data_IF_681411906138
#
_entry.id   IF_681411906138
#
_cell.length_a   1.000
_cell.length_b   1.000
_cell.length_c   1.000
_cell.angle_alpha   90.00
_cell.angle_beta   90.00
_cell.angle_gamma   90.00
#
_symmetry.space_group_name_H-M   'P 1'
#
loop_
_entity.id
_entity.type
_entity.pdbx_description
1 polymer ?
#
# COMPACT_ATOMS: atom_id res chain seq x y z
N UNK A 1 -30.64 -18.92 -20.04
CA UNK A 1 -31.96 -19.10 -19.36
C UNK A 1 -31.73 -18.70 -18.11
N UNK A 2 -32.17 -17.72 -17.28
CA UNK A 2 -32.23 -17.51 -15.76
C UNK A 2 -32.70 -18.76 -15.18
N UNK A 3 -32.29 -18.83 -14.58
CA UNK A 3 -32.36 -19.96 -13.13
C UNK A 3 -33.59 -19.57 -12.57
N UNK A 4 -34.51 -19.97 -12.46
CA UNK A 4 -36.19 -19.56 -11.68
C UNK A 4 -35.73 -19.76 -9.90
N UNK A 5 -36.65 -18.40 -9.39
CA UNK A 5 -36.22 -17.81 -8.37
C UNK A 5 -36.45 -18.83 -7.31
N UNK A 6 -35.72 -19.17 -6.21
CA UNK A 6 -36.60 -19.80 -5.06
C UNK A 6 -37.25 -19.97 -4.59
N UNK A 7 -38.67 -20.44 -4.44
CA UNK A 7 -40.11 -20.12 -3.36
C UNK A 7 -39.73 -19.36 -2.22
N UNK A 8 -40.09 -18.17 -1.92
CA UNK A 8 -39.92 -17.59 -0.65
C UNK A 8 -40.26 -18.77 0.64
N UNK A 9 -39.66 -18.89 1.37
CA UNK A 9 -39.85 -20.08 2.64
C UNK A 9 -40.61 -19.30 3.25
N UNK A 10 -41.56 -19.54 3.95
CA UNK A 10 -43.08 -18.62 4.65
C UNK A 10 -41.76 -18.40 6.01
N UNK A 11 -42.14 -17.57 6.84
CA UNK A 11 -41.44 -17.30 8.02
C UNK A 11 -41.90 -17.82 9.54
N UNK A 12 -43.33 -18.28 9.12
CA UNK A 12 -44.35 -19.18 9.84
C UNK A 12 -43.46 -20.43 10.13
N UNK A 13 -43.15 -21.83 8.29
CA UNK A 13 -42.77 -22.85 8.36
C UNK A 13 -41.19 -22.88 9.06
N UNK A 14 -40.64 -21.62 9.22
CA UNK A 14 -39.33 -21.51 10.13
C UNK A 14 -39.10 -21.99 11.80
N UNK A 15 -40.57 -21.28 12.23
CA UNK A 15 -40.66 -21.50 13.48
C UNK A 15 -41.17 -23.13 13.70
N UNK A 16 -42.01 -23.48 13.42
CA UNK A 16 -42.33 -24.87 13.52
C UNK A 16 -41.66 -26.23 13.79
N UNK A 17 -40.59 -25.97 12.79
CA UNK A 17 -39.53 -27.08 12.33
C UNK A 17 -38.08 -27.19 12.87
N UNK A 18 -37.97 -26.12 13.74
CA UNK A 18 -36.70 -26.09 14.72
C UNK A 18 -36.97 -27.25 15.89
N UNK A 19 -36.14 -28.72 16.40
CA UNK A 19 -36.73 -28.98 17.57
C UNK A 19 -36.12 -28.06 18.31
N UNK A 20 -36.25 -28.05 19.64
CA UNK A 20 -35.47 -27.40 21.00
C UNK A 20 -34.50 -27.51 20.96
N UNK A 21 -33.32 -26.41 20.48
CA UNK A 21 -32.31 -26.49 20.76
C UNK A 21 -30.93 -27.04 22.52
N UNK A 22 -30.98 -28.13 22.60
CA UNK A 22 -30.39 -28.44 23.57
C UNK A 22 -28.73 -28.36 23.92
N UNK A 23 -28.22 -27.68 24.35
CA UNK A 23 -26.71 -27.75 24.56
C UNK A 23 -26.63 -28.89 25.54
N UNK A 24 -25.38 -30.49 25.21
CA UNK A 24 -24.79 -30.93 25.66
C UNK A 24 -23.68 -30.68 26.21
N UNK A 25 -23.00 -31.59 26.98
CA UNK A 25 -21.51 -31.46 27.38
C UNK A 25 -20.91 -32.59 26.97
N UNK A 26 -20.28 -32.72 25.50
CA UNK A 26 -19.88 -33.33 24.80
C UNK A 26 -17.72 -33.93 25.38
N UNK A 27 -17.85 -34.83 25.90
CA UNK A 27 -16.00 -34.97 25.23
C UNK A 27 -15.31 -35.02 24.31
N UNK A 28 -13.87 -34.46 24.82
CA UNK A 28 -13.55 -33.90 24.06
C UNK A 28 -13.05 -34.87 22.83
N UNK A 29 -12.74 -35.91 23.40
CA UNK A 29 -12.11 -37.27 22.17
C UNK A 29 -13.22 -37.81 22.01
N UNK A 30 -14.49 -37.25 21.92
CA UNK A 30 -15.68 -38.31 21.11
C UNK A 30 -16.10 -37.65 20.01
N UNK A 31 -15.46 -36.39 19.80
CA UNK A 31 -16.03 -35.36 19.00
C UNK A 31 -15.26 -35.61 17.48
N UNK A 32 -15.53 -36.12 16.53
CA UNK A 32 -14.88 -36.48 15.64
C UNK A 32 -14.98 -35.13 14.28
N UNK A 33 -13.44 -34.93 13.61
CA UNK A 33 -13.13 -33.88 12.83
C UNK A 33 -13.83 -34.16 11.29
N UNK A 34 -14.51 -33.05 10.82
CA UNK A 34 -14.94 -33.51 9.41
C UNK A 34 -13.93 -33.35 8.65
N UNK A 35 -14.23 -34.95 7.73
CA UNK A 35 -12.81 -35.37 7.04
C UNK A 35 -12.87 -34.00 5.73
N UNK A 36 -13.82 -33.65 5.20
CA UNK A 36 -13.77 -32.63 4.46
C UNK A 36 -13.50 -30.96 4.63
N UNK A 37 -13.62 -30.78 6.27
CA UNK A 37 -13.46 -29.57 6.23
C UNK A 37 -11.87 -28.53 5.46
N UNK A 38 -12.59 -27.87 4.37
CA UNK A 38 -11.69 -26.97 3.57
C UNK A 38 -10.68 -25.78 4.27
N UNK A 39 -11.47 -25.41 5.78
CA UNK A 39 -10.76 -24.45 6.57
C UNK A 39 -9.87 -25.24 7.33
N UNK A 40 -8.49 -24.29 7.19
CA UNK A 40 -7.78 -24.82 7.77
C UNK A 40 -7.28 -23.78 8.89
N UNK A 41 -6.34 -24.00 10.21
CA UNK A 41 -6.08 -23.73 11.21
C UNK A 41 -4.99 -23.35 11.66
N UNK A 42 -4.02 -22.12 11.61
CA UNK A 42 -2.87 -22.12 12.37
C UNK A 42 -2.55 -22.44 13.36
N UNK A 43 -1.32 -22.89 14.17
CA UNK A 43 -1.43 -22.94 15.35
C UNK A 43 -1.37 -21.38 16.74
N UNK A 44 -1.12 -20.52 15.84
CA UNK A 44 -1.34 -19.24 16.17
C UNK A 44 -2.96 -18.70 16.33
N UNK A 45 -3.59 -18.91 15.27
CA UNK A 45 -5.51 -18.79 15.18
C UNK A 45 -5.91 -19.65 16.65
N UNK A 46 -5.29 -21.06 16.79
CA UNK A 46 -5.48 -22.10 17.78
C UNK A 46 -5.17 -20.96 18.92
N UNK A 47 -4.08 -20.84 19.39
CA UNK A 47 -3.82 -20.35 20.56
C UNK A 47 -4.31 -18.66 20.91
N UNK A 48 -5.12 -18.39 19.93
CA UNK A 48 -6.08 -17.07 19.64
C UNK A 48 -7.15 -17.69 20.57
N UNK A 49 -7.44 -18.51 19.92
CA UNK A 49 -9.35 -19.33 20.26
C UNK A 49 -9.20 -19.46 21.74
N UNK A 50 -7.58 -20.09 22.56
CA UNK A 50 -7.62 -20.57 23.40
C UNK A 50 -7.50 -19.74 24.96
N UNK A 51 -7.56 -18.67 24.33
CA UNK A 51 -6.84 -17.63 24.84
C UNK A 51 -8.20 -16.93 25.21
N UNK A 52 -9.08 -16.34 24.26
CA UNK A 52 -10.31 -16.20 24.42
C UNK A 52 -11.36 -16.99 25.09
N UNK A 53 -10.96 -17.99 25.18
CA UNK A 53 -11.83 -19.35 26.25
C UNK A 53 -11.17 -19.22 27.68
N UNK A 54 -10.08 -19.14 27.77
CA UNK A 54 -9.73 -18.43 29.24
C UNK A 54 -10.08 -17.54 29.63
N UNK A 55 -10.51 -16.33 28.92
CA UNK A 55 -10.56 -15.16 29.12
C UNK A 55 -12.26 -14.91 28.99
N UNK A 56 -13.37 -15.42 28.05
CA UNK A 56 -14.66 -15.37 28.13
C UNK A 56 -15.13 -16.26 28.70
N UNK A 57 -14.67 -17.34 28.68
CA UNK A 57 -15.14 -19.11 28.90
C UNK A 57 -15.76 -19.24 27.46
N UNK A 58 -16.34 -21.08 27.39
CA UNK A 58 -16.70 -21.46 26.41
C UNK A 58 -18.14 -20.81 26.04
N UNK A 59 -17.92 -19.70 25.50
CA UNK A 59 -19.76 -19.00 24.86
C UNK A 59 -20.42 -19.31 23.68
N UNK A 60 -19.75 -20.44 22.79
CA UNK A 60 -20.12 -20.54 21.59
C UNK A 60 -20.26 -21.98 21.46
N UNK A 61 -21.00 -22.82 21.63
CA UNK A 61 -21.37 -24.21 21.94
C UNK A 61 -20.82 -24.52 20.55
N UNK A 62 -20.36 -25.59 19.93
CA UNK A 62 -19.89 -26.87 19.13
C UNK A 62 -20.82 -27.17 18.51
N UNK A 63 -21.42 -27.32 16.73
CA UNK A 63 -22.01 -28.10 16.59
C UNK A 63 -21.99 -29.06 16.21
N UNK A 64 -22.55 -30.21 16.56
CA UNK A 64 -22.29 -31.70 15.43
C UNK A 64 -23.25 -32.28 14.96
N UNK A 65 -23.15 -33.31 14.35
CA UNK A 65 -24.05 -34.34 13.94
C UNK A 65 -24.23 -35.76 14.91
N UNK A 66 -25.03 -36.32 14.63
CA UNK A 66 -25.77 -37.78 15.27
C UNK A 66 -24.57 -38.74 15.92
N UNK A 67 -23.57 -37.92 15.06
CA UNK A 67 -22.43 -39.61 15.20
C UNK A 67 -21.11 -39.03 15.78
N UNK A 68 -21.92 -37.71 16.45
CA UNK A 68 -20.33 -36.68 17.23
C UNK A 68 -19.87 -35.62 15.60
N UNK A 69 -19.53 -35.97 14.69
CA UNK A 69 -19.03 -35.24 13.60
C UNK A 69 -19.20 -33.72 13.68
N UNK A 70 -18.04 -33.20 13.77
CA UNK A 70 -17.82 -31.72 14.00
C UNK A 70 -18.55 -31.04 12.20
N UNK A 71 -19.46 -29.91 12.81
CA UNK A 71 -20.35 -29.24 11.44
C UNK A 71 -19.99 -27.85 11.54
N UNK A 72 -19.43 -27.12 13.11
CA UNK A 72 -18.85 -26.02 13.08
C UNK A 72 -18.24 -25.85 14.40
N UNK A 73 -16.68 -25.23 14.60
CA UNK A 73 -16.47 -24.90 15.73
C UNK A 73 -15.04 -25.64 15.87
N UNK A 74 -14.23 -26.40 14.68
CA UNK A 74 -13.14 -27.23 14.88
C UNK A 74 -12.01 -26.28 15.66
N UNK A 75 -11.67 -25.28 15.26
CA UNK A 75 -10.63 -24.53 15.85
C UNK A 75 -10.67 -24.00 17.67
N UNK A 76 -12.32 -24.15 17.92
CA UNK A 76 -12.24 -24.20 19.60
C UNK A 76 -12.23 -25.85 19.78
N UNK A 77 -12.53 -26.66 19.29
CA UNK A 77 -12.69 -28.50 19.27
C UNK A 77 -10.73 -28.02 19.97
N UNK A 78 -9.79 -27.97 18.75
CA UNK A 78 -8.29 -27.67 18.73
C UNK A 78 -7.85 -26.83 19.84
N UNK A 79 -8.69 -25.80 20.63
CA UNK A 79 -8.26 -25.05 21.51
C UNK A 79 -8.53 -25.59 22.94
N UNK A 80 -9.81 -26.24 23.10
CA UNK A 80 -10.04 -26.40 23.83
C UNK A 80 -8.85 -28.24 24.02
N UNK A 81 -8.85 -28.65 23.37
CA UNK A 81 -7.54 -29.90 23.41
C UNK A 81 -6.43 -29.13 23.99
N UNK A 82 -5.84 -28.35 23.27
CA UNK A 82 -5.02 -27.67 23.73
C UNK A 82 -4.83 -26.81 25.17
N UNK A 83 -6.14 -26.86 25.63
CA UNK A 83 -6.41 -26.37 27.28
C UNK A 83 -6.59 -27.27 27.95
N UNK A 84 -6.50 -28.91 27.65
CA UNK A 84 -7.07 -30.28 28.67
C UNK A 84 -8.43 -30.06 28.67
N UNK A 85 -9.56 -29.35 28.51
CA UNK A 85 -10.65 -29.50 28.78
C UNK A 85 -11.11 -30.87 28.23
N UNK A 86 -12.01 -31.82 29.12
CA UNK A 86 -12.10 -32.71 29.28
C UNK A 86 -13.78 -32.56 28.18
N UNK A 87 -14.49 -31.76 28.28
CA UNK A 87 -15.55 -31.57 27.65
C UNK A 87 -15.74 -30.20 26.87
N UNK A 88 -16.58 -30.16 26.16
CA UNK A 88 -17.12 -28.57 25.36
C UNK A 88 -18.21 -29.06 25.08
N UNK A 89 -19.48 -27.60 25.47
CA UNK A 89 -20.72 -27.57 24.80
C UNK A 89 -20.75 -27.97 23.72
N UNK A 90 -21.81 -28.95 23.39
CA UNK A 90 -22.14 -28.82 21.48
C UNK A 90 -23.50 -28.54 21.71
N UNK A 91 -24.13 -28.44 20.18
CA UNK A 91 -25.18 -28.11 20.28
C UNK A 91 -25.45 -29.90 19.09
N UNK A 92 -26.36 -29.90 18.99
CA UNK A 92 -26.92 -32.04 17.93
C UNK A 92 -27.76 -31.24 16.83
N UNK A 93 -26.90 -30.99 15.64
CA UNK A 93 -28.15 -30.44 14.46
C UNK A 93 -28.23 -32.27 13.65
N UNK A 94 -29.51 -32.51 14.02
CA UNK A 94 -30.41 -34.10 13.47
C UNK A 94 -30.94 -33.68 12.01
N UNK A 95 -31.68 -32.87 12.23
CA UNK A 95 -33.04 -32.90 11.02
C UNK A 95 -32.19 -31.96 9.95
N UNK A 96 -30.73 -31.92 9.50
CA UNK A 96 -30.07 -31.33 8.33
C UNK A 96 -30.00 -33.02 7.80
N UNK A 97 -30.06 -33.14 5.96
CA UNK A 97 -29.70 -34.02 5.38
C UNK A 97 -28.01 -34.34 5.39
N UNK A 98 -27.37 -34.92 4.82
CA UNK A 98 -26.14 -35.13 4.57
C UNK A 98 -25.79 -34.45 3.47
N UNK A 99 -26.48 -33.82 2.25
CA UNK A 99 -26.02 -32.74 1.54
C UNK A 99 -25.97 -31.27 2.21
N UNK A 100 -27.08 -31.04 2.96
CA UNK A 100 -27.16 -29.92 3.93
C UNK A 100 -26.37 -29.44 4.64
N UNK A 101 -25.33 -31.02 5.67
CA UNK A 101 -24.17 -31.32 6.51
C UNK A 101 -23.16 -30.37 5.97
N UNK A 102 -23.26 -31.08 4.83
CA UNK A 102 -22.13 -30.53 4.11
C UNK A 102 -22.04 -28.79 3.39
N UNK A 103 -23.21 -28.33 2.54
CA UNK A 103 -23.23 -27.30 2.56
C UNK A 103 -22.93 -26.29 3.75
N UNK A 104 -23.72 -27.07 5.04
CA UNK A 104 -23.62 -25.96 6.48
C UNK A 104 -22.61 -25.77 6.65
N UNK A 105 -21.53 -26.61 6.57
CA UNK A 105 -19.91 -26.45 6.69
C UNK A 105 -19.29 -25.42 6.06
N UNK A 106 -19.37 -25.32 4.59
CA UNK A 106 -18.84 -24.35 4.09
C UNK A 106 -20.00 -23.19 3.86
N UNK A 107 -21.02 -22.77 4.21
CA UNK A 107 -22.07 -21.64 4.56
C UNK A 107 -21.53 -20.88 5.90
N UNK A 108 -21.46 -21.89 6.88
CA UNK A 108 -20.76 -21.30 8.68
C UNK A 108 -19.22 -20.42 8.05
N UNK A 109 -18.72 -21.13 7.68
CA UNK A 109 -17.48 -20.98 7.22
C UNK A 109 -17.20 -19.51 6.64
N UNK A 110 -17.79 -19.30 5.05
CA UNK A 110 -17.85 -18.30 4.53
C UNK A 110 -18.61 -16.92 4.88
N UNK A 111 -19.94 -16.94 5.10
CA UNK A 111 -20.82 -15.64 5.87
C UNK A 111 -20.05 -14.96 6.85
N UNK A 112 -19.23 -15.34 7.64
CA UNK A 112 -18.38 -14.90 8.59
C UNK A 112 -17.48 -13.62 8.01
N UNK A 113 -17.12 -14.51 6.96
CA UNK A 113 -16.07 -14.01 6.05
C UNK A 113 -16.36 -12.43 5.34
N UNK A 114 -17.89 -12.67 5.31
CA UNK A 114 -18.58 -11.64 4.22
C UNK A 114 -18.42 -10.24 4.95
N UNK A 115 -18.99 -10.23 6.14
CA UNK A 115 -18.96 -9.20 6.90
C UNK A 115 -17.54 -8.45 7.41
N UNK A 116 -17.92 -6.96 7.08
CA UNK A 116 -16.91 -6.14 7.44
C UNK A 116 -16.89 -5.32 8.45
N UNK A 117 -16.36 -4.57 9.20
CA UNK A 117 -16.44 -3.51 10.44
C UNK A 117 -16.79 -1.91 9.81
N UNK A 118 -17.35 -1.51 10.83
CA UNK A 118 -17.38 -0.09 11.01
C UNK A 118 -15.71 0.01 11.70
N UNK A 119 -14.99 0.62 10.92
CA UNK A 119 -13.80 1.40 11.27
C UNK A 119 -13.77 2.57 12.09
N UNK A 120 -14.42 3.33 12.37
CA UNK A 120 -14.87 4.10 12.92
C UNK A 120 -15.00 3.62 14.33
N UNK A 121 -16.15 3.04 14.52
CA UNK A 121 -16.81 1.94 15.91
C UNK A 121 -15.77 1.48 16.09
N UNK A 122 -15.45 0.62 15.48
CA UNK A 122 -14.54 -0.18 15.73
C UNK A 122 -13.06 0.49 16.83
N UNK A 123 -12.60 1.23 16.20
CA UNK A 123 -11.11 2.38 16.86
C UNK A 123 -12.16 2.81 18.42
N UNK A 124 -12.85 3.33 18.08
CA UNK A 124 -13.41 3.59 19.07
C UNK A 124 -13.75 3.12 20.14
N UNK A 125 -14.44 1.54 20.07
CA UNK A 125 -14.44 0.40 21.08
C UNK A 125 -13.20 -0.15 21.31
N UNK A 126 -12.28 -0.43 20.72
CA UNK A 126 -10.88 -0.66 20.88
C UNK A 126 -10.21 0.02 22.21
N UNK A 127 -10.27 1.53 21.52
CA UNK A 127 -9.64 2.49 22.61
C UNK A 127 -10.23 2.72 23.30
N UNK A 128 -11.61 2.30 23.42
CA UNK A 128 -12.01 2.41 25.48
C UNK A 128 -11.91 1.25 26.00
N UNK A 129 -11.79 -0.03 25.20
CA UNK A 129 -11.38 -0.93 26.17
C UNK A 129 -10.08 -1.16 26.64
N UNK A 130 -9.28 -0.30 25.75
CA UNK A 130 -7.48 -0.22 26.32
C UNK A 130 -7.87 0.52 27.61
N UNK A 131 -8.27 2.20 27.34
CA UNK A 131 -8.59 3.19 28.69
C UNK A 131 -9.20 1.98 30.05
N UNK A 132 -10.06 1.28 29.90
CA UNK A 132 -10.47 0.70 31.01
C UNK A 132 -9.27 -0.78 31.27
N UNK A 133 -8.32 -0.99 30.47
CA UNK A 133 -7.29 -2.07 31.04
C UNK A 133 -7.13 -2.87 30.12
N UNK A 134 -8.38 -3.37 29.65
CA UNK A 134 -8.94 -4.41 28.86
C UNK A 134 -7.38 -5.08 27.81
N UNK A 135 -6.84 -6.17 27.86
CA UNK A 135 -5.95 -6.44 26.84
C UNK A 135 -6.68 -7.30 25.25
N UNK A 136 -6.84 -5.63 24.62
CA UNK A 136 -6.89 -6.29 22.83
C UNK A 136 -6.37 -6.80 22.54
N UNK A 137 -5.33 -8.08 22.73
CA UNK A 137 -4.75 -8.77 22.13
C UNK A 137 -5.66 -10.22 21.81
N UNK A 138 -7.12 -10.29 23.02
CA UNK A 138 -7.58 -11.06 23.06
C UNK A 138 -8.88 -10.96 22.32
N UNK A 139 -8.89 -9.84 22.02
CA UNK A 139 -10.38 -9.35 20.57
C UNK A 139 -9.88 -10.03 19.34
N UNK A 140 -8.52 -10.81 19.01
CA UNK A 140 -8.35 -11.50 17.82
C UNK A 140 -7.70 -10.98 16.52
N UNK A 141 -7.43 -9.37 16.99
CA UNK A 141 -7.17 -8.41 15.79
C UNK A 141 -4.92 -8.19 16.20
N UNK A 142 -4.35 -8.57 14.90
CA UNK A 142 -3.20 -8.36 15.12
C UNK A 142 -2.90 -7.08 15.41
N UNK A 143 -1.44 -6.81 16.18
CA UNK A 143 -0.73 -5.86 16.33
C UNK A 143 -0.88 -4.46 15.38
N UNK A 144 -0.33 -4.87 13.84
CA UNK A 144 -0.42 -4.02 12.95
C UNK A 144 -2.51 -3.81 12.50
N UNK A 145 -3.14 -4.98 12.97
CA UNK A 145 -4.57 -4.00 12.64
C UNK A 145 -5.45 -3.14 13.86
N UNK A 146 -4.51 -3.60 14.60
CA UNK A 146 -4.77 -2.48 16.19
C UNK A 146 -4.09 -1.12 15.96
N UNK A 147 -2.68 -1.20 15.72
CA UNK A 147 -1.98 0.30 15.15
C UNK A 147 -3.08 0.50 14.23
N UNK A 148 -3.41 0.09 13.03
CA UNK A 148 -4.20 0.84 11.63
C UNK A 148 -5.34 1.22 11.94
N UNK A 149 -6.05 0.73 13.18
CA UNK A 149 -7.33 1.59 13.71
C UNK A 149 -6.74 2.46 14.58
N UNK A 150 -6.29 2.81 15.23
CA UNK A 150 -5.67 4.05 15.81
C UNK A 150 -5.23 5.16 15.28
N UNK A 151 -4.60 4.98 13.99
CA UNK A 151 -4.68 5.78 13.27
C UNK A 151 -5.96 6.37 11.97
N UNK A 152 -7.09 5.82 12.28
CA UNK A 152 -8.37 6.23 11.81
C UNK A 152 -8.20 5.78 10.51
N UNK A 153 -9.91 6.09 9.22
CA UNK A 153 -9.66 6.22 8.40
C UNK A 153 -8.87 6.96 7.49
N UNK A 154 -8.49 7.13 5.98
CA UNK A 154 -7.81 8.20 5.94
C UNK A 154 -8.47 9.35 5.64
N UNK A 155 -8.54 10.51 5.88
CA UNK A 155 -9.19 11.73 5.57
C UNK A 155 -10.04 11.93 4.16
N UNK A 156 -10.44 12.42 3.42
CA UNK A 156 -10.90 12.62 2.61
C UNK A 156 -9.77 13.18 1.84
N UNK A 157 -9.46 12.74 0.38
CA UNK A 157 -8.43 13.85 0.08
C UNK A 157 -8.86 15.28 -0.12
N UNK A 158 -7.67 15.96 0.09
CA UNK A 158 -7.64 17.65 -0.06
C UNK A 158 -7.53 17.97 -1.61
N UNK A 159 -8.44 18.87 -2.10
CA UNK A 159 -8.49 19.25 -3.40
C UNK A 159 -7.07 20.45 -3.08
N UNK A 160 -6.63 20.72 -4.15
CA UNK A 160 -5.57 21.76 -4.71
C UNK A 160 -6.30 22.77 -5.04
N UNK A 161 -5.18 24.21 -5.37
CA UNK A 161 -5.87 25.46 -6.00
C UNK A 161 -5.58 24.80 -7.27
N UNK A 162 -4.95 24.36 -7.92
CA UNK A 162 -4.82 24.06 -9.56
C UNK A 162 -5.07 22.48 -9.82
N UNK A 163 -5.50 22.28 -11.00
CA UNK A 163 -5.35 21.13 -11.15
C UNK A 163 -4.60 20.29 -10.83
N UNK A 164 -4.50 18.50 -10.11
CA UNK A 164 -3.42 17.84 -9.53
C UNK A 164 -2.45 17.68 -10.75
N UNK A 165 -2.75 17.29 -12.08
CA UNK A 165 -1.92 17.21 -12.85
C UNK A 165 -1.01 18.08 -13.88
N UNK A 166 -1.44 19.48 -13.02
CA UNK A 166 -0.21 20.61 -13.91
C UNK A 166 0.89 20.56 -13.21
N UNK A 167 1.87 20.93 -14.09
CA UNK A 167 2.90 20.69 -13.60
C UNK A 167 3.65 21.95 -14.41
N UNK A 168 4.83 22.73 -13.77
CA UNK A 168 5.36 24.09 -14.57
C UNK A 168 6.34 23.08 -15.67
N UNK A 169 6.59 24.27 -16.11
CA UNK A 169 7.92 23.63 -17.19
C UNK A 169 9.36 23.85 -16.41
N UNK A 170 10.36 23.53 -16.42
CA UNK A 170 11.52 23.91 -15.77
C UNK A 170 12.10 25.46 -16.60
N UNK A 171 12.60 26.05 -15.27
CA UNK A 171 12.62 27.84 -16.02
C UNK A 171 14.58 27.25 -15.96
N UNK A 172 14.66 28.59 -17.04
CA UNK A 172 16.31 28.56 -17.57
C UNK A 172 17.60 29.00 -16.24
N UNK A 173 16.71 29.20 -15.60
CA UNK A 173 17.76 29.63 -14.39
C UNK A 173 16.80 28.49 -13.02
N UNK A 174 18.17 27.79 -12.31
CA UNK A 174 18.03 27.37 -11.18
C UNK A 174 17.98 28.07 -10.07
N UNK A 175 17.06 27.99 -9.34
CA UNK A 175 16.69 28.60 -7.59
C UNK A 175 17.50 27.74 -6.71
N UNK A 176 17.41 26.12 -7.16
CA UNK A 176 18.04 25.03 -5.92
C UNK A 176 19.77 24.54 -6.62
N UNK A 177 20.26 24.46 -5.55
CA UNK A 177 21.85 23.82 -5.73
C UNK A 177 21.12 22.33 -5.42
N UNK A 178 22.72 21.37 -5.71
CA UNK A 178 22.90 20.41 -5.47
C UNK A 178 23.33 20.46 -3.87
N UNK A 179 22.75 19.83 -2.76
CA UNK A 179 22.99 19.54 -1.47
C UNK A 179 21.56 20.58 -0.93
N UNK A 180 20.54 21.24 -1.74
CA UNK A 180 19.62 21.87 -0.89
C UNK A 180 18.61 20.64 -0.48
N UNK A 181 18.37 21.24 0.66
CA UNK A 181 17.04 20.58 1.32
C UNK A 181 15.91 21.22 1.69
N UNK A 182 14.76 21.19 0.80
CA UNK A 182 13.59 21.99 0.98
C UNK A 182 12.90 21.69 1.81
N UNK A 183 11.57 21.97 2.72
CA UNK A 183 10.82 21.48 3.45
C UNK A 183 9.50 22.28 2.77
N UNK A 184 8.60 21.37 2.72
CA UNK A 184 7.30 21.81 1.93
C UNK A 184 6.15 21.48 3.06
N UNK A 185 5.92 21.96 4.08
CA UNK A 185 4.98 21.78 5.09
C UNK A 185 5.72 20.48 5.53
N UNK A 186 5.09 18.94 5.64
CA UNK A 186 5.60 17.85 6.65
C UNK A 186 6.81 17.38 5.51
N UNK A 187 6.58 17.52 4.08
CA UNK A 187 7.37 17.02 2.94
C UNK A 187 8.74 17.12 3.14
N UNK A 188 9.58 16.77 2.04
CA UNK A 188 10.88 17.54 2.06
C UNK A 188 11.63 16.82 1.07
N UNK A 189 12.10 17.59 -0.02
CA UNK A 189 12.57 17.45 -1.40
C UNK A 189 14.48 18.01 -1.56
N UNK A 190 14.82 16.58 -1.86
CA UNK A 190 16.90 17.31 -1.35
C UNK A 190 16.85 16.82 -3.18
N UNK A 191 17.57 18.11 -3.00
CA UNK A 191 18.56 17.98 -4.45
C UNK A 191 19.87 17.28 -4.80
N UNK A 192 19.93 16.26 -4.79
CA UNK A 192 20.58 15.06 -4.44
C UNK A 192 20.40 13.48 -4.90
N UNK A 193 21.88 13.04 -4.75
CA UNK A 193 21.78 11.10 -5.77
C UNK A 193 21.57 10.84 -5.15
N UNK A 194 20.47 9.92 -5.78
CA UNK A 194 19.98 8.42 -5.04
C UNK A 194 20.43 7.57 -5.08
N UNK A 195 21.67 7.37 -5.50
CA UNK A 195 22.79 6.32 -5.09
C UNK A 195 23.63 6.34 -3.54
N UNK A 196 23.66 7.61 -3.43
CA UNK A 196 24.16 7.91 -2.12
C UNK A 196 23.10 7.68 -0.57
N UNK A 197 23.59 6.66 -0.39
CA UNK A 197 23.29 6.73 1.29
C UNK A 197 22.92 7.32 2.41
N UNK A 198 23.70 7.89 2.00
CA UNK A 198 24.08 9.72 3.33
C UNK A 198 23.13 10.59 3.06
N UNK A 199 22.76 11.13 1.77
CA UNK A 199 21.84 11.68 1.07
C UNK A 199 20.22 11.27 1.37
N UNK A 200 20.46 10.05 0.84
CA UNK A 200 18.62 9.94 1.48
C UNK A 200 18.61 9.61 2.85
N UNK A 201 19.47 8.91 3.71
CA UNK A 201 19.45 9.16 5.07
C UNK A 201 18.78 10.52 5.82
N UNK A 202 20.00 11.70 5.34
CA UNK A 202 19.43 13.38 5.24
C UNK A 202 18.12 13.71 4.73
N UNK A 203 17.64 12.95 3.57
CA UNK A 203 16.21 13.29 3.08
C UNK A 203 15.25 12.60 4.20
N UNK A 204 15.59 11.64 4.63
CA UNK A 204 14.31 11.02 5.12
C UNK A 204 14.45 11.04 7.00
N UNK A 205 15.89 11.58 7.66
CA UNK A 205 15.49 12.23 8.61
C UNK A 205 15.87 10.89 9.54
N UNK A 206 15.08 10.98 10.75
CA UNK A 206 15.12 10.39 12.06
C UNK A 206 13.96 9.14 12.07
N UNK A 207 13.07 9.33 10.95
CA UNK A 207 12.24 7.95 10.39
C UNK A 207 12.57 7.01 9.31
N UNK A 208 11.88 6.15 9.47
CA UNK A 208 11.94 5.20 8.73
C UNK A 208 10.91 5.45 7.16
N UNK A 209 11.08 4.87 6.41
CA UNK A 209 10.43 4.63 5.07
C UNK A 209 9.50 3.63 5.02
N UNK A 210 7.94 4.31 5.02
CA UNK A 210 7.10 2.94 4.95
C UNK A 210 6.80 2.37 3.50
N UNK A 211 6.76 3.15 2.50
CA UNK A 211 7.21 3.22 0.91
C UNK A 211 7.93 3.40 -0.08
N UNK A 212 8.69 3.21 -0.65
CA UNK A 212 9.35 3.43 -1.71
C UNK A 212 8.64 3.48 -2.67
N UNK A 213 8.27 4.31 -3.66
CA UNK A 213 7.38 4.07 -4.77
C UNK A 213 8.64 5.22 -6.45
N UNK A 214 8.87 4.50 -6.92
CA UNK A 214 9.85 5.64 -8.02
C UNK A 214 9.73 5.19 -9.11
N UNK A 215 10.24 5.94 -10.14
CA UNK A 215 10.40 6.26 -11.55
C UNK A 215 11.70 6.05 -12.22
N UNK A 216 12.56 5.65 -11.97
CA UNK A 216 14.34 6.05 -12.49
C UNK A 216 14.66 5.82 -13.58
N UNK A 217 15.43 6.57 -14.44
CA UNK A 217 15.55 6.73 -15.72
C UNK A 217 15.81 5.50 -16.26
N UNK A 218 15.11 4.86 -17.74
CA UNK A 218 14.86 3.90 -18.22
C UNK A 218 16.32 3.48 -19.01
N UNK A 219 17.31 4.04 -19.36
CA UNK A 219 18.14 4.29 -20.04
C UNK A 219 17.72 3.83 -21.76
N UNK A 220 16.59 4.50 -21.77
CA UNK A 220 16.66 4.54 -23.71
C UNK A 220 16.56 5.98 -24.31
N UNK A 221 17.83 6.39 -23.70
CA UNK A 221 18.58 7.79 -23.99
C UNK A 221 17.64 8.51 -24.88
N UNK A 222 16.88 8.92 -23.86
CA UNK A 222 15.47 9.83 -24.20
C UNK A 222 15.44 11.32 -24.63
N UNK A 223 15.32 11.62 -25.49
CA UNK A 223 15.34 13.16 -26.00
C UNK A 223 14.45 13.77 -26.17
N UNK A 224 13.70 14.65 -25.63
CA UNK A 224 12.61 15.30 -25.36
C UNK A 224 12.57 15.91 -27.03
N UNK A 225 11.32 15.68 -27.53
CA UNK A 225 11.03 16.35 -28.49
C UNK A 225 10.37 17.95 -28.88
N UNK A 226 11.00 18.76 -27.67
CA UNK A 226 10.60 20.53 -27.56
C UNK A 226 11.86 21.00 -28.57
N UNK A 227 11.59 22.18 -28.27
CA UNK A 227 12.97 22.92 -28.63
C UNK A 227 13.72 23.05 -28.20
N UNK A 228 13.58 22.77 -26.80
CA UNK A 228 14.87 22.68 -25.65
C UNK A 228 15.26 21.05 -25.63
N UNK A 229 15.18 20.33 -26.20
CA UNK A 229 15.74 18.83 -26.41
C UNK A 229 15.94 18.40 -25.02
N UNK A 230 15.31 18.36 -24.00
CA UNK A 230 15.53 18.55 -22.52
C UNK A 230 16.27 16.56 -22.05
N UNK A 231 17.57 16.56 -21.89
CA UNK A 231 17.67 14.99 -21.75
C UNK A 231 17.81 14.47 -20.46
N UNK A 232 17.32 13.15 -20.25
CA UNK A 232 17.22 12.69 -18.56
C UNK A 232 18.88 12.41 -18.45
N UNK A 233 19.53 13.11 -17.04
CA UNK A 233 20.32 12.36 -16.57
C UNK A 233 20.50 11.07 -16.31
N UNK A 234 21.30 10.27 -16.59
CA UNK A 234 22.02 8.86 -16.65
C UNK A 234 20.92 7.95 -17.09
N UNK A 235 20.70 8.15 -17.92
CA UNK A 235 19.14 7.63 -19.35
C UNK A 235 20.06 6.96 -20.59
N UNK A 236 21.52 6.65 -20.82
CA UNK A 236 22.02 6.52 -21.58
C UNK A 236 23.61 5.70 -21.39
N UNK A 237 23.62 4.48 -20.25
CA UNK A 237 24.50 3.31 -19.82
C UNK A 237 25.04 2.15 -20.21
N UNK A 238 25.54 1.65 -20.33
CA UNK A 238 26.14 0.36 -20.59
C UNK A 238 25.03 -0.52 -19.58
N UNK A 239 25.01 -1.63 -20.08
CA UNK A 239 23.86 -2.67 -18.72
C UNK A 239 24.82 -2.97 -18.01
N UNK A 240 25.82 -2.95 -17.78
CA UNK A 240 26.64 -3.42 -16.45
C UNK A 240 26.38 -2.44 -15.09
N UNK A 241 27.09 -1.20 -16.08
CA UNK A 241 26.46 0.20 -15.59
C UNK A 241 25.39 0.44 -14.84
N UNK A 242 24.36 0.55 -15.88
CA UNK A 242 22.96 0.66 -15.72
C UNK A 242 22.56 -0.09 -14.19
N UNK A 243 22.60 -1.71 -14.49
CA UNK A 243 22.49 -2.22 -13.17
C UNK A 243 23.09 -2.36 -12.14
N UNK A 244 24.35 -1.47 -11.89
CA UNK A 244 25.20 -0.88 -10.71
C UNK A 244 24.43 0.08 -10.12
N UNK A 245 24.54 1.24 -11.05
CA UNK A 245 23.42 2.59 -10.72
C UNK A 245 21.78 2.07 -10.16
N UNK A 246 21.17 1.04 -10.55
CA UNK A 246 19.86 1.24 -10.05
C UNK A 246 20.50 -0.03 -8.88
N UNK A 247 20.91 -1.11 -8.42
CA UNK A 247 20.79 -1.48 -7.16
C UNK A 247 21.68 -0.54 -6.52
N UNK A 248 22.78 0.57 -6.30
CA UNK A 248 23.13 1.46 -5.47
C UNK A 248 21.94 2.68 -4.89
N UNK A 249 20.95 3.01 -5.63
CA UNK A 249 19.98 3.33 -5.67
C UNK A 249 19.42 2.56 -4.83
N UNK A 250 18.81 1.12 -5.49
CA UNK A 250 17.80 0.45 -4.28
C UNK A 250 18.58 0.17 -3.11
N UNK A 251 19.90 0.07 -2.99
CA UNK A 251 20.41 0.16 -1.40
C UNK A 251 20.36 1.23 -0.86
N UNK A 252 20.61 2.05 -1.03
CA UNK A 252 20.66 3.56 -0.57
C UNK A 252 18.71 3.42 -0.23
N UNK A 253 18.36 3.27 -0.90
CA UNK A 253 16.42 3.14 -0.36
C UNK A 253 16.53 2.31 0.54
N UNK A 254 16.88 0.85 0.72
CA UNK A 254 16.46 -0.32 1.12
C UNK A 254 17.15 0.34 3.09
N UNK A 255 18.47 1.08 2.93
CA UNK A 255 18.60 1.48 4.13
C UNK A 255 18.09 2.24 5.11
N UNK A 256 16.90 3.15 4.61
CA UNK A 256 16.24 4.02 4.87
C UNK A 256 14.47 3.22 5.17
N UNK A 257 14.44 1.97 4.39
CA UNK A 257 13.36 1.16 4.64
C UNK A 257 12.69 0.90 5.78
N UNK A 258 11.84 -0.08 6.10
CA UNK A 258 11.69 -0.33 7.34
C UNK A 258 11.10 -2.05 7.11
N UNK A 259 11.57 -2.96 7.96
CA UNK A 259 10.94 -4.24 7.79
C UNK A 259 9.06 -4.01 6.71
N UNK A 260 9.18 -4.80 6.18
CA UNK A 260 7.91 -5.07 5.52
C UNK A 260 7.01 -3.99 4.45
N UNK A 261 8.36 -2.79 4.69
CA UNK A 261 7.90 -1.46 3.18
C UNK A 261 8.16 -1.96 1.89
N UNK A 262 6.92 -1.58 1.40
CA UNK A 262 6.37 -1.76 0.20
C UNK A 262 7.50 -1.33 -0.99
N UNK A 263 7.78 -1.58 -1.78
CA UNK A 263 8.14 -1.09 -3.05
C UNK A 263 7.45 -1.17 -4.50
N UNK A 264 7.21 0.19 -5.17
CA UNK A 264 7.02 0.43 -6.56
C UNK A 264 7.65 0.86 -7.46
N UNK A 265 7.91 0.09 -8.29
CA UNK A 265 9.48 0.37 -9.44
C UNK A 265 8.85 0.69 -10.99
N UNK A 266 8.85 1.18 -11.40
CA UNK A 266 8.21 1.56 -12.61
C UNK A 266 9.69 1.45 -13.70
N UNK A 267 9.36 0.88 -14.84
CA UNK A 267 10.40 0.70 -15.79
C UNK A 267 10.14 0.87 -17.06
N UNK A 268 10.92 0.62 -18.04
CA UNK A 268 10.92 0.42 -19.33
C UNK A 268 10.79 -1.23 -19.41
N UNK A 269 9.81 -1.80 -20.29
CA UNK A 269 9.91 -3.29 -20.49
C UNK A 269 11.10 -4.14 -21.13
N UNK A 270 11.56 -3.64 -22.00
CA UNK A 270 13.32 -3.39 -22.32
C UNK A 270 14.31 -3.75 -21.67
N UNK A 271 14.38 -2.85 -20.59
CA UNK A 271 15.58 -2.90 -19.56
C UNK A 271 14.96 -3.83 -18.08
N UNK A 272 13.77 -4.12 -18.43
CA UNK A 272 13.29 -5.38 -17.48
C UNK A 272 13.98 -6.24 -16.43
N UNK A 273 15.33 -6.79 -17.49
CA UNK A 273 16.29 -7.48 -16.71
C UNK A 273 17.36 -6.83 -16.00
N UNK A 274 17.52 -5.39 -16.42
CA UNK A 274 18.38 -5.05 -15.21
C UNK A 274 17.92 -4.19 -13.98
N UNK A 275 16.35 -4.18 -14.28
CA UNK A 275 15.85 -4.14 -13.28
C UNK A 275 15.50 -4.61 -11.81
N UNK A 276 14.84 -5.92 -12.54
CA UNK A 276 15.14 -7.40 -12.04
C UNK A 276 16.18 -8.04 -11.38
N UNK A 277 17.21 -7.21 -12.10
CA UNK A 277 18.74 -8.04 -11.67
C UNK A 277 18.99 -6.90 -10.21
N UNK A 278 19.14 -5.47 -10.64
CA UNK A 278 19.07 -4.86 -9.21
C UNK A 278 18.50 -5.07 -7.92
N UNK A 279 16.93 -5.28 -8.43
CA UNK A 279 16.40 -5.69 -7.08
C UNK A 279 16.86 -7.34 -6.36
N UNK A 280 17.58 -8.23 -7.24
CA UNK A 280 17.80 -9.32 -6.87
C UNK A 280 19.48 -8.99 -5.89
N UNK A 281 20.42 -8.17 -6.52
CA UNK A 281 21.51 -7.95 -6.05
C UNK A 281 21.25 -7.36 -4.86
N UNK A 282 20.32 -6.71 -4.03
CA UNK A 282 20.04 -5.97 -3.17
C UNK A 282 18.79 -6.56 -2.20
N UNK A 283 18.89 -7.94 -2.53
CA UNK A 283 18.36 -9.19 -1.78
C UNK A 283 16.80 -9.11 -1.91
N UNK A 284 16.13 -8.40 -3.04
CA UNK A 284 14.37 -8.30 -3.04
C UNK A 284 13.93 -9.10 -3.49
N UNK A 285 13.10 -9.83 -3.04
CA UNK A 285 12.02 -10.67 -3.73
C UNK A 285 11.02 -9.42 -4.61
N UNK A 286 11.27 -9.55 -5.76
CA UNK A 286 10.09 -8.55 -6.55
C UNK A 286 8.26 -10.22 -6.26
N UNK A 287 7.48 -9.80 -6.01
CA UNK A 287 6.19 -10.36 -6.25
C UNK A 287 5.20 -10.24 -7.00
N UNK A 288 4.86 -9.33 -7.71
CA UNK A 288 4.36 -8.71 -9.12
C UNK A 288 4.93 -8.04 -10.17
N UNK A 289 4.20 -7.95 -11.16
CA UNK A 289 4.57 -7.35 -12.10
C UNK A 289 3.57 -6.38 -12.33
N UNK A 290 2.95 -5.26 -11.81
CA UNK A 290 1.84 -4.37 -12.31
C UNK A 290 2.13 -3.90 -13.91
N UNK A 291 1.04 -3.73 -14.38
CA UNK A 291 1.17 -2.77 -15.99
C UNK A 291 -0.09 -1.72 -15.71
N UNK A 292 0.53 -1.02 -16.00
CA UNK A 292 0.08 0.24 -16.56
C UNK A 292 -0.64 0.20 -17.85
N UNK A 293 -2.23 0.24 -18.22
CA UNK A 293 -2.48 0.15 -19.00
C UNK A 293 -3.03 1.87 -19.72
N UNK A 294 -2.13 2.45 -20.75
CA UNK A 294 -2.61 3.66 -21.53
C UNK A 294 -3.59 3.69 -22.36
N UNK A 295 -4.55 4.72 -21.78
CA UNK A 295 -5.98 4.44 -23.29
C UNK A 295 -5.07 4.96 -24.67
N UNK A 296 -3.59 5.33 -25.18
CA UNK A 296 -3.62 5.74 -25.99
C UNK A 296 -2.06 5.11 -26.43
N UNK A 297 -1.52 4.24 -27.68
CA UNK A 297 -0.61 3.86 -27.59
C UNK A 297 0.59 4.82 -27.98
N UNK A 298 1.83 4.42 -27.43
CA UNK A 298 2.65 5.26 -28.13
C UNK A 298 3.72 5.20 -29.49
N UNK A 299 3.36 5.82 -30.53
CA UNK A 299 3.61 5.48 -32.47
C UNK A 299 5.28 5.47 -31.76
N UNK A 300 5.84 4.08 -32.61
CA UNK A 300 7.33 3.69 -32.26
C UNK A 300 7.83 3.41 -33.56
N UNK A 301 8.92 2.76 -34.21
CA UNK A 301 9.77 1.77 -35.11
C UNK A 301 9.00 0.43 -35.50
N UNK A 302 8.77 0.11 -33.72
CA UNK A 302 8.27 -1.55 -33.80
C UNK A 302 6.74 -1.96 -34.59
N UNK A 303 7.00 -2.93 -34.71
CA UNK A 303 5.89 -3.78 -35.28
C UNK A 303 4.48 -3.78 -34.48
N UNK A 304 4.63 -3.87 -32.94
CA UNK A 304 3.98 -3.65 -31.51
C UNK A 304 4.28 -2.19 -31.19
N UNK A 305 3.14 -1.31 -31.27
CA UNK A 305 2.96 0.03 -30.31
C UNK A 305 2.78 -0.13 -28.62
N UNK A 306 3.80 0.40 -28.44
CA UNK A 306 3.65 0.39 -26.78
C UNK A 306 2.60 0.74 -26.44
N UNK A 307 1.70 0.63 -25.50
CA UNK A 307 0.44 0.94 -24.84
C UNK A 307 0.32 0.50 -23.16
N UNK A 308 1.56 0.45 -22.61
CA UNK A 308 2.14 -0.28 -20.92
C UNK A 308 3.04 0.17 -20.81
N UNK A 309 3.27 0.23 -19.20
CA UNK A 309 4.74 0.39 -18.87
C UNK A 309 4.25 -0.78 -17.47
N UNK A 310 5.26 -1.26 -17.15
CA UNK A 310 5.16 -2.21 -15.70
C UNK A 310 6.08 -1.60 -14.91
N UNK A 311 5.67 -1.97 -13.58
CA UNK A 311 6.05 -2.04 -12.58
C UNK A 311 6.64 -3.14 -11.67
N UNK A 312 7.74 -3.00 -11.13
CA UNK A 312 7.77 -3.96 -10.14
C UNK A 312 7.08 -3.35 -9.00
N UNK A 313 6.57 -4.61 -7.98
CA UNK A 313 6.30 -4.69 -6.79
C UNK A 313 6.83 -6.34 -5.97
N UNK A 314 6.79 -5.54 -4.76
CA UNK A 314 6.93 -6.35 -3.72
C UNK A 314 7.28 -5.88 -2.09
N UNK A 315 8.16 -6.30 -1.32
CA UNK A 315 8.49 -5.09 0.19
C UNK A 315 9.47 -6.12 0.49
N UNK A 316 10.08 -5.16 1.49
CA UNK A 316 11.06 -5.69 2.10
C UNK A 316 10.99 -6.77 3.18
N UNK A 317 11.97 -7.95 3.40
CA UNK A 317 11.64 -9.10 3.93
C UNK A 317 11.78 -8.95 5.95
N UNK A 318 11.24 -9.48 6.66
CA UNK A 318 11.38 -9.26 8.15
C UNK A 318 10.04 -8.57 8.86
N UNK A 319 9.01 -8.01 8.15
CA UNK A 319 7.96 -8.05 8.55
C UNK A 319 6.94 -8.70 7.66
N UNK A 320 5.45 -8.48 8.24
CA UNK A 320 4.15 -8.40 6.64
C UNK A 320 4.17 -6.75 6.62
N UNK A 321 3.82 -6.71 5.34
CA UNK A 321 3.12 -5.85 4.43
C UNK A 321 2.21 -4.71 4.62
N UNK A 322 2.20 -4.03 5.21
CA UNK A 322 0.41 -3.47 5.06
C UNK A 322 -0.14 -3.23 4.05
N UNK A 323 -1.08 -3.74 3.59
CA UNK A 323 -2.69 -3.87 2.59
C UNK A 323 -3.96 -2.71 2.68
N UNK A 324 -4.31 -2.07 2.88
CA UNK A 324 -5.31 -1.08 3.33
C UNK A 324 -6.62 -1.66 2.27
N UNK A 325 -6.38 -2.09 0.76
CA UNK A 325 -7.16 -1.88 0.20
C UNK A 325 -7.63 -3.68 0.09
N UNK A 326 -9.25 -4.07 -0.72
CA UNK A 326 -9.65 -5.16 -0.70
C UNK A 326 -9.07 -6.06 -1.67
N UNK A 327 -9.46 -7.17 -1.93
CA UNK A 327 -8.61 -8.41 -2.64
C UNK A 327 -9.19 -8.08 -4.31
N UNK A 328 -10.07 -7.26 -4.73
CA UNK A 328 -10.60 -7.22 -6.21
C UNK A 328 -9.22 -6.38 -7.11
N UNK A 329 -8.39 -6.15 -6.65
CA UNK A 329 -6.93 -5.25 -6.84
C UNK A 329 -6.55 -6.49 -8.53
N UNK A 330 -6.25 -5.90 -9.22
CA UNK A 330 -5.83 -6.55 -10.08
C UNK A 330 -3.82 -6.37 -10.88
N UNK A 331 -3.64 -6.87 -11.42
CA UNK A 331 -1.91 -6.68 -12.33
C UNK A 331 -2.03 -5.50 -13.54
N UNK A 332 -3.31 -5.09 -13.52
CA UNK A 332 -3.79 -4.51 -14.91
C UNK A 332 -4.52 -3.07 -13.96
N UNK A 333 -3.64 -2.25 -14.63
CA UNK A 333 -3.54 -0.60 -14.17
C UNK A 333 -4.57 0.39 -14.68
N UNK A 334 -5.50 0.54 -14.84
CA UNK A 334 -6.38 1.24 -16.23
C UNK A 334 -6.86 3.35 -15.64
N UNK A 335 -5.37 3.75 -15.93
CA UNK A 335 -5.67 4.95 -15.55
C UNK A 335 -5.32 5.78 -16.97
N UNK A 336 -6.31 6.90 -17.67
CA UNK A 336 -5.91 7.53 -18.54
C UNK A 336 -4.56 8.75 -18.03
N UNK A 337 -3.81 8.70 -19.45
CA UNK A 337 -2.64 9.65 -19.14
C UNK A 337 -3.07 11.14 -19.26
N UNK A 338 -2.20 11.98 -18.74
CA UNK A 338 -2.86 13.58 -18.36
C UNK A 338 -2.73 14.29 -20.08
N UNK A 339 -4.08 14.86 -20.26
CA UNK A 339 -3.94 15.43 -21.70
C UNK A 339 -3.30 16.32 -21.94
N UNK A 340 -2.80 17.02 -20.76
CA UNK A 340 -2.42 18.91 -20.66
C UNK A 340 -0.87 18.63 -20.37
N UNK A 341 -0.69 17.52 -20.00
CA UNK A 341 1.32 17.62 -20.26
C UNK A 341 1.68 17.56 -21.61
N UNK A 342 1.98 18.78 -22.02
CA UNK A 342 2.72 18.98 -22.97
C UNK A 342 3.73 19.22 -22.75
N UNK A 343 4.80 19.39 -22.04
CA UNK A 343 5.86 20.10 -21.78
C UNK A 343 6.71 18.62 -20.83
N UNK A 344 5.81 17.88 -20.21
CA UNK A 344 6.11 16.43 -19.58
C UNK A 344 6.04 15.22 -19.82
N UNK A 345 6.27 14.39 -21.42
CA UNK A 345 5.85 13.59 -22.09
C UNK A 345 5.52 11.98 -21.49
N UNK A 346 6.65 12.19 -19.95
CA UNK A 346 6.84 11.34 -19.23
C UNK A 346 5.91 11.28 -17.91
N UNK A 347 5.62 12.36 -17.65
CA UNK A 347 4.45 12.15 -16.23
C UNK A 347 3.78 11.36 -16.00
N UNK A 348 3.09 10.57 -14.86
CA UNK A 348 2.86 9.65 -14.97
C UNK A 348 1.24 10.28 -14.23
N UNK A 349 0.22 9.76 -14.17
CA UNK A 349 -1.44 10.40 -13.43
C UNK A 349 -1.19 10.37 -12.13
N UNK A 350 -1.56 11.67 -11.36
CA UNK A 350 -1.48 11.44 -9.87
C UNK A 350 -2.12 11.02 -9.41
N UNK A 351 -3.75 10.57 -10.29
CA UNK A 351 -4.39 9.51 -9.73
C UNK A 351 -3.92 8.19 -10.00
N UNK A 352 -2.93 7.79 -10.35
CA UNK A 352 -2.31 6.04 -10.57
C UNK A 352 -1.10 5.75 -9.59
N UNK A 353 -1.06 7.04 -8.81
CA UNK A 353 0.24 7.25 -7.62
C UNK A 353 -0.46 7.31 -5.93
N UNK A 354 -1.59 7.75 -5.99
CA UNK A 354 -2.49 7.84 -5.35
C UNK A 354 -3.25 6.27 -4.78
N UNK A 355 -3.26 5.46 -6.39
CA UNK A 355 -4.16 4.10 -6.23
C UNK A 355 -3.03 3.47 -5.12
N UNK A 356 -1.96 3.51 -5.89
CA UNK A 356 -0.51 2.95 -5.05
C UNK A 356 -0.42 3.20 -4.04
N UNK A 357 -0.39 4.73 -3.38
CA UNK A 357 0.10 4.79 -2.04
C UNK A 357 -1.01 4.26 -1.26
N UNK A 358 -2.73 4.74 -1.13
CA UNK A 358 -3.91 4.18 -0.66
C UNK A 358 -4.02 2.89 -0.53
N UNK A 359 -3.19 1.97 -1.28
CA UNK A 359 -3.09 0.47 -1.02
C UNK A 359 -2.39 -0.14 -0.09
N UNK A 360 -1.40 0.47 0.51
CA UNK A 360 -0.01 0.13 1.20
C UNK A 360 0.48 1.31 2.03
N UNK A 361 0.17 2.18 1.99
CA UNK A 361 -0.27 3.53 3.13
C UNK A 361 -0.90 3.74 3.95
N UNK A 362 -0.77 4.96 5.24
CA UNK A 362 -1.87 5.35 5.53
C UNK A 362 -1.65 6.81 6.02
N UNK A 363 -2.20 7.71 6.31
CA UNK A 363 -1.74 9.12 6.68
C UNK A 363 -0.94 9.45 7.60
N UNK A 364 -0.10 10.18 7.53
CA UNK A 364 1.26 10.06 8.09
C UNK A 364 2.65 9.14 8.05
N UNK A 365 2.29 8.24 6.97
CA UNK A 365 3.44 7.32 6.77
C UNK A 365 4.53 7.95 5.79
N UNK A 366 5.82 7.36 5.47
CA UNK A 366 6.80 8.02 5.22
C UNK A 366 6.74 7.54 3.77
N UNK A 367 6.76 7.90 2.60
CA UNK A 367 6.75 7.57 1.27
C UNK A 367 8.37 8.31 0.49
N UNK A 368 9.19 7.33 0.00
CA UNK A 368 9.96 7.90 -0.28
C UNK A 368 10.03 7.71 -2.11
N UNK A 369 10.50 9.23 -3.13
CA UNK A 369 10.36 8.77 -4.10
C UNK A 369 12.01 9.35 -4.47
N UNK A 370 12.56 8.42 -5.25
CA UNK A 370 14.35 8.47 -5.30
C UNK A 370 14.62 9.68 -6.72
N UNK A 371 13.52 9.52 -7.18
CA UNK A 371 13.67 10.18 -8.60
C UNK A 371 12.97 11.14 -8.62
N UNK A 372 12.53 12.31 -8.13
CA UNK A 372 11.24 13.37 -7.90
C UNK A 372 10.21 13.55 -8.99
N UNK A 373 11.64 13.78 -10.27
CA UNK A 373 11.00 14.29 -11.32
C UNK A 373 9.93 15.47 -11.77
N UNK A 374 9.11 15.18 -11.70
CA UNK A 374 7.76 16.79 -12.03
C UNK A 374 7.29 16.38 -10.11
N UNK A 375 7.33 15.54 -9.64
CA UNK A 375 6.80 16.01 -8.06
C UNK A 375 5.39 15.31 -7.94
N UNK A 376 4.76 14.59 -8.79
CA UNK A 376 3.83 13.67 -8.66
C UNK A 376 3.72 13.08 -7.69
N UNK A 377 4.85 12.43 -7.01
CA UNK A 377 4.50 11.41 -5.75
C UNK A 377 3.97 12.52 -4.71
N UNK A 378 4.78 13.93 -4.67
CA UNK A 378 4.71 14.44 -3.30
C UNK A 378 3.13 15.22 -3.60
N UNK A 379 2.62 15.37 -4.64
CA UNK A 379 1.26 15.62 -4.38
C UNK A 379 0.06 14.82 -4.63
N UNK A 380 0.19 13.10 -4.81
CA UNK A 380 -0.80 12.11 -3.97
C UNK A 380 -0.30 12.90 -2.75
N UNK A 381 1.11 12.48 -2.28
CA UNK A 381 0.94 12.03 -0.64
C UNK A 381 0.42 13.39 -0.13
N UNK A 382 0.50 14.91 -0.51
CA UNK A 382 -0.17 16.17 0.45
C UNK A 382 -1.57 15.30 0.22
N UNK A 383 -2.16 15.21 -0.99
CA UNK A 383 -3.61 15.34 -0.85
C UNK A 383 -4.23 14.24 -0.14
N UNK A 384 -3.35 13.31 0.31
CA UNK A 384 -3.82 11.99 1.47
C UNK A 384 -3.18 12.05 2.54
N UNK A 385 -2.58 12.75 2.66
CA UNK A 385 -1.64 13.19 4.17
C UNK A 385 -0.69 12.48 4.82
N UNK A 386 -0.14 11.66 3.46
CA UNK A 386 1.17 11.01 3.45
C UNK A 386 2.59 12.04 3.80
N UNK A 387 3.20 11.57 4.21
CA UNK A 387 4.80 12.53 4.39
C UNK A 387 5.67 12.35 3.07
N UNK A 388 5.65 12.87 2.22
CA UNK A 388 7.04 12.72 0.56
C UNK A 388 8.22 13.15 1.39
N UNK A 389 8.84 12.19 0.88
CA UNK A 389 10.37 12.24 0.34
C UNK A 389 11.18 11.78 -0.91
N UNK A 390 11.26 12.97 -1.31
CA UNK A 390 11.78 13.12 -2.86
C UNK A 390 12.95 13.77 -2.98
N UNK A 391 13.91 12.59 -3.99
CA UNK A 391 15.35 13.21 -4.17
C UNK A 391 14.70 13.28 -5.57
N UNK A 392 16.00 14.16 -6.36
CA UNK A 392 16.03 14.79 -7.57
C UNK A 392 17.64 15.19 -7.94
N UNK A 393 17.81 15.09 -9.33
CA UNK A 393 19.46 15.39 -9.12
C UNK A 393 19.35 16.87 -10.06
N UNK A 394 19.05 16.95 -10.98
CA UNK A 394 18.64 18.07 -11.36
C UNK A 394 17.85 19.07 -10.62
N UNK A 395 18.68 20.41 -10.37
CA UNK A 395 18.01 21.42 -9.76
C UNK A 395 16.90 22.29 -10.34
N UNK A 396 16.97 21.81 -11.51
CA UNK A 396 15.97 22.91 -12.43
C UNK A 396 14.19 21.79 -12.02
N UNK A 397 14.27 20.23 -12.05
CA UNK A 397 13.72 19.88 -11.68
C UNK A 397 13.27 19.64 -9.82
N UNK A 398 14.10 20.13 -9.28
CA UNK A 398 13.72 20.62 -7.57
C UNK A 398 12.98 21.75 -7.80
N UNK A 399 13.00 22.79 -8.54
CA UNK A 399 12.28 23.98 -8.43
C UNK A 399 11.07 23.60 -9.30
N UNK A 400 11.10 22.53 -10.03
CA UNK A 400 9.20 22.34 -10.77
C UNK A 400 8.41 21.54 -9.19
N UNK A 401 9.53 20.83 -9.01
CA UNK A 401 8.57 20.19 -7.79
C UNK A 401 8.22 21.35 -6.79
N UNK A 402 9.15 21.98 -6.63
CA UNK A 402 8.61 23.02 -5.35
C UNK A 402 7.58 24.33 -5.85
N UNK A 403 7.64 24.48 -7.02
CA UNK A 403 6.35 25.33 -7.41
C UNK A 403 5.57 24.89 -7.66
N UNK A 404 5.13 23.30 -8.18
CA UNK A 404 4.07 22.68 -8.15
C UNK A 404 3.65 22.62 -6.77
N UNK A 405 4.10 22.36 -5.72
CA UNK A 405 3.63 22.15 -4.79
C UNK A 405 3.22 23.43 -4.06
N UNK A 406 3.86 24.36 -4.09
CA UNK A 406 3.34 25.91 -3.87
C UNK A 406 2.05 26.67 -4.87
N UNK A 407 2.21 25.95 -5.67
CA UNK A 407 0.99 26.36 -6.73
C UNK A 407 -0.43 25.74 -6.33
N UNK A 408 -0.11 24.14 -6.31
CA UNK A 408 -1.31 23.20 -5.24
C UNK A 408 -1.49 24.01 -4.16
N UNK A 409 -0.61 24.09 -3.17
CA UNK A 409 -1.23 24.13 -1.67
C UNK A 409 -1.58 25.81 -1.56
N UNK A 410 -1.10 26.87 -1.90
CA UNK A 410 -0.96 28.01 -1.80
C UNK A 410 -0.03 28.80 -0.51
N UNK A 411 1.01 27.36 -0.34
CA UNK A 411 1.92 27.56 0.83
C UNK A 411 3.64 27.43 0.07
N UNK A 412 4.67 28.19 1.21
CA UNK A 412 6.14 28.88 1.08
C UNK A 412 6.60 27.24 0.68
N UNK A 413 7.39 27.06 0.20
CA UNK A 413 8.68 25.90 0.38
C UNK A 413 9.66 26.66 1.46
N UNK A 414 10.23 26.39 2.59
CA UNK A 414 11.66 26.73 3.07
C UNK A 414 12.71 26.11 3.02
N UNK A 415 13.49 26.62 2.72
CA UNK A 415 15.65 26.19 2.73
C UNK A 415 15.68 25.76 3.75
N UNK A 416 15.81 24.53 4.21
CA UNK A 416 15.90 23.89 5.42
C UNK A 416 17.51 24.62 6.15
N UNK A 417 18.50 24.45 5.49
CA UNK A 417 19.43 25.26 6.21
C UNK A 417 19.85 26.82 6.63
N UNK A 418 18.95 27.26 5.97
CA UNK A 418 19.00 28.87 6.06
C UNK A 418 17.60 29.34 6.63
N UNK A 419 16.11 28.68 6.83
CA UNK A 419 15.45 28.67 6.85
C UNK A 419 14.37 29.93 5.67
N UNK A 420 15.35 30.16 4.66
CA UNK A 420 14.51 31.89 3.35
C UNK A 420 13.49 30.71 2.75
N UNK A 421 12.82 31.38 2.29
CA UNK A 421 11.78 30.70 1.40
C UNK A 421 11.88 30.56 -0.19
N UNK A 422 11.41 30.07 -0.97
CA UNK A 422 12.07 29.36 -1.94
C UNK A 422 12.17 30.66 -2.94
N UNK A 423 10.69 31.36 -2.87
CA UNK A 423 10.38 32.98 -3.53
C UNK A 423 11.82 34.25 -3.45
N UNK A 424 12.01 34.21 -2.23
CA UNK A 424 12.92 35.20 -1.77
C UNK A 424 14.43 35.04 -2.31
N UNK A 425 14.13 33.28 -2.49
CA UNK A 425 16.23 33.29 -2.56
C UNK A 425 16.08 33.54 -4.59
N UNK A 426 14.78 33.01 -5.28
CA UNK A 426 14.70 33.19 -6.38
C UNK A 426 14.39 34.66 -6.91
N UNK A 427 14.00 35.48 -6.15
CA UNK A 427 13.81 37.45 -6.08
C UNK A 427 15.83 37.40 -6.31
N UNK A 428 16.25 37.25 -5.08
CA UNK A 428 17.99 37.59 -5.30
C UNK A 428 18.47 36.74 -6.13
N UNK A 429 18.36 35.84 -6.78
CA UNK A 429 18.99 35.07 -8.00
C UNK A 429 18.83 35.75 -9.52
N UNK A 430 17.52 36.26 -9.36
CA UNK A 430 17.42 37.17 -10.54
C UNK A 430 17.79 38.32 -10.85
N UNK A 431 17.91 38.84 -9.41
CA UNK A 431 18.44 40.21 -9.07
C UNK A 431 20.27 40.43 -9.36
N UNK A 432 20.88 39.23 -8.92
CA UNK A 432 22.07 39.00 -9.22
C UNK A 432 22.32 38.93 -10.68
N UNK A 433 21.79 37.99 -11.44
CA UNK A 433 21.86 37.54 -12.61
C UNK A 433 21.44 39.31 -13.70
N UNK A 434 20.99 39.57 -13.40
CA UNK A 434 20.60 41.12 -14.17
C UNK A 434 21.89 41.93 -13.59
N UNK A 435 22.52 42.13 -12.51
CA UNK A 435 23.89 43.15 -12.46
C UNK A 435 25.18 42.31 -12.93
N UNK A 436 25.12 41.20 -12.95
CA UNK A 436 26.55 40.54 -14.01
C UNK A 436 26.12 41.30 -15.47
N UNK A 437 24.91 40.89 -15.75
CA UNK A 437 24.56 41.47 -17.91
C UNK A 437 24.67 42.45 -17.64
N UNK A 438 25.19 43.80 -17.06
CA UNK A 438 25.16 44.66 -17.14
C UNK A 438 26.32 45.53 -16.87
N UNK A 439 27.96 44.48 -16.33
CA UNK A 439 28.84 44.90 -15.92
C UNK A 439 29.15 44.08 -17.53
#
# INVERSE_FOLDING_TARGET
>A
MPRPAAPAVDADTLADGAPAAHIEHTATTALIPYARNARTHSDAQIAQVAASIREFGFTTPVLIDADNTILAGHARVLAAQRLGLASVPALRVEHLSEVQRRAYVLVDNKLALNAGWDEQMLALEIEDLQDKGFDVSLTGFSDDELAALRLGPDEPAIEGLIDEDDSPGPERLAVSASGDLWQLGEHRVLCGDATDVGQVQRLVGDGEVDMWLTDPPYNVAYTGKTRDALTIANDAMADGQFRRFLRDAYRAADAAMRPGAVFYIWHADGEGFNFRGAARDTGWQVRQCLIWHKQAMVLGRQDYHWQHEPCLYGWKDGAPHLWTSDRKQTTVLEFDRPVRSSEHPTMKPVALIEYQLCNNTRAGDVVLDSFGGSGTTLIAAEKHGRRARLMELDPHYVDVIVRRWQAFTGRQAVLEDTGETFDALAAARVSASGQAATS
#
